data_IF_245038602934
#
_entry.id   IF_245038602934
#
_cell.length_a   1.000
_cell.length_b   1.000
_cell.length_c   1.000
_cell.angle_alpha   90.00
_cell.angle_beta   90.00
_cell.angle_gamma   90.00
#
_symmetry.space_group_name_H-M   'P 1'
#
loop_
_entity.id
_entity.type
_entity.pdbx_description
1 polymer ?
#
# COMPACT_ATOMS: atom_id res chain seq x y z
N UNK A 1 -49.64 -28.36 -7.35
CA UNK A 1 -49.29 -27.89 -8.30
C UNK A 1 -47.87 -28.59 -8.82
N UNK A 2 -47.91 -29.06 -9.86
CA UNK A 2 -46.76 -30.35 -10.17
C UNK A 2 -45.35 -29.73 -9.87
N UNK A 3 -44.79 -30.61 -9.24
CA UNK A 3 -43.38 -30.08 -9.07
C UNK A 3 -42.13 -30.16 -9.99
N UNK A 4 -43.02 -31.24 -11.35
CA UNK A 4 -42.19 -31.64 -12.50
C UNK A 4 -42.43 -30.48 -13.46
N UNK A 5 -42.71 -29.55 -13.55
CA UNK A 5 -43.23 -28.43 -14.24
C UNK A 5 -42.26 -27.14 -14.17
N UNK A 6 -41.63 -26.84 -12.76
CA UNK A 6 -40.92 -25.92 -12.34
C UNK A 6 -39.41 -25.87 -13.30
N UNK A 7 -38.95 -26.86 -13.62
CA UNK A 7 -37.59 -26.69 -14.20
C UNK A 7 -37.76 -26.68 -16.33
N UNK A 8 -39.11 -27.63 -16.60
CA UNK A 8 -39.21 -26.85 -17.79
C UNK A 8 -39.52 -25.54 -18.17
N UNK A 9 -39.99 -25.22 -17.44
CA UNK A 9 -40.98 -23.22 -17.77
C UNK A 9 -39.22 -22.79 -17.33
N UNK A 10 -38.00 -22.80 -16.19
CA UNK A 10 -37.18 -22.00 -16.40
C UNK A 10 -36.11 -22.48 -17.96
N UNK A 11 -36.09 -23.62 -18.10
CA UNK A 11 -35.12 -23.31 -19.62
C UNK A 11 -35.71 -23.10 -20.35
N UNK A 12 -36.85 -22.83 -20.90
CA UNK A 12 -37.66 -22.06 -21.73
C UNK A 12 -37.91 -20.54 -21.06
N UNK A 13 -37.66 -19.91 -20.45
CA UNK A 13 -37.23 -18.59 -19.61
C UNK A 13 -35.66 -18.38 -20.50
N UNK A 14 -34.71 -19.24 -20.17
CA UNK A 14 -33.51 -19.49 -20.77
C UNK A 14 -32.83 -19.08 -22.16
N UNK A 15 -33.70 -20.26 -22.75
CA UNK A 15 -33.90 -19.91 -24.34
C UNK A 15 -34.04 -18.69 -24.85
N UNK A 16 -35.54 -18.06 -24.72
CA UNK A 16 -36.16 -16.74 -25.23
C UNK A 16 -35.41 -15.70 -24.55
N UNK A 17 -34.91 -15.73 -23.50
CA UNK A 17 -33.80 -14.29 -23.23
C UNK A 17 -32.43 -14.42 -24.09
N UNK A 18 -31.77 -15.34 -24.46
CA UNK A 18 -30.71 -15.91 -25.48
C UNK A 18 -30.92 -15.56 -27.28
N UNK A 19 -32.15 -15.41 -27.39
CA UNK A 19 -32.58 -15.18 -28.79
C UNK A 19 -32.95 -13.18 -29.09
N UNK A 20 -33.24 -12.69 -27.45
CA UNK A 20 -33.56 -11.23 -27.14
C UNK A 20 -32.39 -10.39 -27.09
N UNK A 21 -30.81 -11.21 -26.70
CA UNK A 21 -29.90 -9.98 -26.49
C UNK A 21 -29.00 -10.21 -27.82
N UNK A 22 -29.21 -10.80 -29.41
CA UNK A 22 -28.46 -10.50 -30.12
C UNK A 22 -29.46 -10.17 -31.13
N UNK A 23 -29.28 -8.46 -31.37
CA UNK A 23 -30.03 -7.89 -32.33
C UNK A 23 -29.24 -6.49 -32.22
N UNK A 24 -28.34 -5.89 -32.86
CA UNK A 24 -27.45 -4.74 -33.19
C UNK A 24 -28.67 -3.85 -33.79
N UNK A 25 -28.37 -2.29 -32.95
CA UNK A 25 -28.70 -1.40 -34.20
C UNK A 25 -28.00 -0.13 -34.26
N UNK A 26 -27.81 -0.21 -35.60
CA UNK A 26 -26.69 1.24 -35.98
C UNK A 26 -27.75 2.38 -35.98
N UNK A 27 -27.18 3.32 -35.31
CA UNK A 27 -27.95 4.66 -35.22
C UNK A 27 -26.82 5.79 -36.04
N UNK A 28 -27.56 6.63 -36.29
CA UNK A 28 -26.29 7.46 -37.51
C UNK A 28 -25.72 8.63 -37.23
N UNK A 29 -24.67 8.25 -38.29
CA UNK A 29 -23.75 9.36 -37.59
C UNK A 29 -24.29 11.50 -38.23
N UNK A 30 -24.07 11.73 -36.77
CA UNK A 30 -24.22 13.35 -36.95
C UNK A 30 -22.97 13.90 -37.52
N UNK A 31 -22.26 15.13 -37.62
CA UNK A 31 -21.14 15.66 -38.01
C UNK A 31 -20.18 16.47 -37.00
N UNK A 32 -19.25 16.51 -36.78
CA UNK A 32 -17.91 17.18 -35.64
C UNK A 32 -18.30 18.26 -36.08
N UNK A 33 -17.70 18.74 -34.08
CA UNK A 33 -17.57 19.81 -33.79
C UNK A 33 -16.09 19.36 -32.80
N UNK A 34 -14.77 19.89 -33.21
CA UNK A 34 -13.97 20.15 -32.84
C UNK A 34 -13.94 20.58 -31.09
N UNK A 35 -13.85 19.56 -30.13
CA UNK A 35 -13.43 19.93 -28.98
C UNK A 35 -11.81 19.27 -28.68
N UNK A 36 -11.48 20.58 -28.41
CA UNK A 36 -9.79 20.63 -28.17
C UNK A 36 -9.96 19.17 -26.60
N UNK A 37 -8.98 18.62 -27.15
CA UNK A 37 -8.55 17.38 -25.86
C UNK A 37 -8.65 18.24 -23.90
N UNK A 38 -9.28 17.83 -23.12
CA UNK A 38 -8.50 17.98 -21.52
C UNK A 38 -7.51 17.94 -21.11
N UNK A 39 -6.66 18.87 -20.59
CA UNK A 39 -5.56 18.71 -20.18
C UNK A 39 -5.26 17.34 -18.87
N UNK A 40 -4.72 16.22 -19.66
CA UNK A 40 -4.20 15.27 -18.71
C UNK A 40 -4.11 16.42 -17.25
N UNK A 41 -4.33 16.07 -16.10
CA UNK A 41 -3.58 16.01 -14.63
C UNK A 41 -2.60 15.47 -14.80
N UNK A 42 -0.98 16.23 -15.77
CA UNK A 42 0.07 15.34 -14.67
C UNK A 42 -0.02 16.07 -13.69
N UNK A 43 0.35 14.76 -12.59
CA UNK A 43 0.55 15.08 -11.25
C UNK A 43 2.38 15.85 -11.11
N UNK A 44 2.12 16.88 -10.69
CA UNK A 44 3.37 17.79 -10.68
C UNK A 44 4.05 17.47 -9.57
N UNK A 45 5.11 16.40 -9.92
CA UNK A 45 6.07 15.60 -9.47
C UNK A 45 7.37 16.60 -9.46
N UNK A 46 7.76 17.25 -8.83
CA UNK A 46 9.15 18.30 -8.68
C UNK A 46 9.50 17.12 -8.61
N UNK A 47 11.36 17.14 -9.74
CA UNK A 47 11.91 16.35 -10.07
C UNK A 47 13.11 17.04 -9.36
N UNK A 48 12.88 16.58 -7.66
CA UNK A 48 13.59 16.24 -6.79
C UNK A 48 14.52 15.36 -6.98
N UNK A 49 16.15 16.10 -7.09
CA UNK A 49 17.43 14.81 -6.69
C UNK A 49 16.84 13.62 -5.67
N UNK A 50 16.92 13.01 -5.89
CA UNK A 50 16.99 11.75 -4.92
C UNK A 50 17.47 12.18 -3.56
N UNK A 51 16.55 12.41 -2.51
CA UNK A 51 17.07 12.94 -1.67
C UNK A 51 18.17 11.09 -0.57
N UNK A 52 19.24 11.62 0.17
CA UNK A 52 19.64 10.23 0.59
C UNK A 52 19.10 9.58 1.41
N UNK A 53 18.95 7.83 1.37
CA UNK A 53 17.80 7.18 2.29
C UNK A 53 18.35 7.51 3.69
N UNK A 54 19.66 7.65 3.95
CA UNK A 54 19.29 7.92 5.36
C UNK A 54 18.99 9.27 6.06
N UNK A 55 18.99 10.37 5.09
CA UNK A 55 17.50 11.37 5.42
C UNK A 55 16.59 11.12 5.23
N UNK A 56 16.03 10.58 4.11
CA UNK A 56 14.37 9.91 4.00
C UNK A 56 13.96 9.40 5.53
N UNK A 57 14.90 8.76 5.86
CA UNK A 57 14.40 7.49 6.93
C UNK A 57 14.92 7.85 8.27
N UNK A 58 15.52 9.37 8.40
CA UNK A 58 15.88 9.86 9.87
C UNK A 58 14.68 9.73 10.87
N UNK A 59 14.31 9.82 11.82
CA UNK A 59 13.14 9.63 13.04
C UNK A 59 12.61 10.75 13.19
N UNK A 60 12.93 12.11 12.88
CA UNK A 60 12.41 13.04 13.25
C UNK A 60 11.18 13.76 11.61
N UNK A 61 11.92 12.93 10.57
CA UNK A 61 11.43 13.32 9.09
C UNK A 61 10.38 12.57 9.34
N UNK A 62 10.52 11.25 9.37
CA UNK A 62 9.71 10.25 9.20
C UNK A 62 8.23 10.09 10.80
N UNK A 63 8.69 10.58 11.76
CA UNK A 63 7.74 10.59 12.71
C UNK A 63 7.30 12.32 12.30
N UNK A 64 7.27 13.20 12.15
CA UNK A 64 6.56 14.16 11.40
C UNK A 64 5.83 14.27 10.59
N UNK A 65 6.39 13.56 8.97
CA UNK A 65 5.29 12.74 8.30
C UNK A 65 4.22 12.13 9.15
N UNK A 66 4.48 10.96 9.39
CA UNK A 66 3.05 10.16 10.14
C UNK A 66 1.94 11.15 10.92
N UNK A 67 2.57 11.83 11.64
CA UNK A 67 1.84 12.49 12.51
C UNK A 67 0.49 13.43 11.63
N UNK A 68 1.75 14.09 10.56
CA UNK A 68 0.64 14.71 9.83
C UNK A 68 -0.32 14.14 8.26
N UNK A 69 0.51 13.28 8.00
CA UNK A 69 -0.67 12.20 7.23
C UNK A 69 -1.11 10.93 7.51
N UNK A 70 -0.84 10.31 8.95
CA UNK A 70 -1.13 9.00 9.36
C UNK A 70 -0.72 7.93 8.65
N UNK A 71 0.07 7.85 7.74
CA UNK A 71 0.68 6.90 6.42
C UNK A 71 1.98 6.88 6.20
N UNK A 72 2.74 6.04 6.16
CA UNK A 72 4.28 6.14 5.91
C UNK A 72 4.43 6.81 4.53
N UNK A 73 5.47 7.65 4.33
CA UNK A 73 6.17 8.01 2.90
C UNK A 73 6.31 7.19 1.96
N UNK A 74 5.92 7.65 0.76
CA UNK A 74 5.96 6.60 -0.30
C UNK A 74 7.43 5.84 -0.23
N UNK A 75 8.24 6.29 -0.02
CA UNK A 75 9.47 5.64 -0.78
C UNK A 75 9.89 4.55 0.56
N UNK A 76 8.34 4.05 1.60
CA UNK A 76 9.10 2.84 2.48
C UNK A 76 7.85 1.81 1.13
N UNK A 77 8.82 0.32 1.60
CA UNK A 77 8.26 -0.86 1.10
C UNK A 77 7.68 -1.54 1.86
N UNK A 78 6.87 -2.87 1.76
CA UNK A 78 6.90 -4.34 2.75
C UNK A 78 8.36 -5.42 2.51
N UNK A 79 8.77 -5.75 3.12
CA UNK A 79 9.35 -6.96 3.03
C UNK A 79 8.99 -8.08 1.70
N UNK A 80 7.87 -8.44 2.06
CA UNK A 80 7.33 -8.78 0.95
C UNK A 80 8.09 -8.30 -0.69
N UNK A 81 7.43 -7.00 -0.69
CA UNK A 81 7.36 -6.45 -2.18
C UNK A 81 9.52 -6.32 -2.61
N UNK A 82 9.82 -6.30 -1.22
CA UNK A 82 11.40 -5.44 -1.38
C UNK A 82 12.25 -7.07 -2.02
N UNK A 83 11.84 -7.96 -1.18
CA UNK A 83 12.21 -9.71 -1.62
C UNK A 83 11.65 -10.08 -2.92
N UNK A 84 10.44 -9.92 -3.57
CA UNK A 84 10.24 -10.08 -4.77
C UNK A 84 10.88 -9.18 -6.24
N UNK A 85 11.59 -7.91 -5.43
CA UNK A 85 12.08 -6.93 -6.25
C UNK A 85 13.79 -7.64 -6.04
N UNK A 86 14.03 -8.69 -5.82
CA UNK A 86 14.92 -8.99 -5.19
C UNK A 86 16.09 -8.43 -4.32
N UNK A 87 15.14 -7.86 -3.12
CA UNK A 87 16.35 -7.97 -1.57
C UNK A 87 16.74 -9.11 -1.15
N UNK A 88 17.74 -9.50 -0.99
CA UNK A 88 18.42 -10.60 -0.09
C UNK A 88 19.08 -9.98 1.06
N UNK A 89 18.15 -9.99 2.00
CA UNK A 89 18.41 -9.13 3.85
C UNK A 89 20.08 -10.25 4.46
N UNK A 90 20.27 -11.10 3.49
CA UNK A 90 21.66 -12.23 4.11
C UNK A 90 23.02 -10.93 3.54
N UNK A 91 22.60 -10.75 2.25
CA UNK A 91 23.44 -9.93 1.50
C UNK A 91 23.22 -8.50 1.67
N UNK A 92 22.10 -8.08 2.25
CA UNK A 92 22.37 -6.33 2.79
C UNK A 92 21.91 -5.38 1.42
N UNK A 93 21.40 -6.23 0.08
CA UNK A 93 21.45 -5.44 -1.07
C UNK A 93 20.81 -4.55 -1.40
N UNK A 94 19.99 -4.06 -0.75
CA UNK A 94 18.63 -3.41 -0.58
C UNK A 94 18.73 -2.11 -1.72
N UNK A 95 19.34 -1.26 -1.29
CA UNK A 95 20.20 0.04 -2.22
C UNK A 95 20.40 -0.65 -3.14
N UNK A 96 21.01 -1.95 -3.68
CA UNK A 96 21.52 -1.74 -4.86
C UNK A 96 20.53 -2.29 -5.96
N UNK A 97 19.57 -3.19 -5.73
CA UNK A 97 18.45 -3.70 -5.93
C UNK A 97 17.31 -2.57 -6.31
N UNK A 98 16.92 -1.66 -5.08
CA UNK A 98 15.91 -0.90 -4.81
C UNK A 98 16.17 0.73 -4.09
N UNK A 99 17.42 1.73 -5.37
CA UNK A 99 17.61 2.63 -4.71
C UNK A 99 16.54 3.28 -4.21
N UNK A 100 16.84 4.44 -3.09
CA UNK A 100 16.17 4.93 -2.20
C UNK A 100 14.54 4.55 -1.86
N UNK A 101 14.80 3.24 -1.14
CA UNK A 101 13.72 2.54 -0.67
C UNK A 101 14.24 1.62 0.63
N UNK A 102 13.42 1.90 1.83
CA UNK A 102 13.58 1.25 2.91
C UNK A 102 11.93 0.72 3.00
N UNK A 103 12.64 -0.99 4.33
CA UNK A 103 11.79 -1.53 4.76
C UNK A 103 10.48 -0.68 5.54
N UNK A 104 9.13 -1.18 5.41
CA UNK A 104 7.96 -0.53 6.22
C UNK A 104 6.86 -1.21 5.75
N UNK A 105 5.77 -0.90 6.91
CA UNK A 105 4.54 -1.46 6.36
C UNK A 105 4.51 -2.41 6.51
N UNK A 106 4.74 -3.47 7.27
CA UNK A 106 4.78 -4.75 7.60
C UNK A 106 4.02 -4.97 8.64
N UNK A 107 2.92 -5.93 9.38
CA UNK A 107 2.17 -5.96 10.77
C UNK A 107 3.35 -6.61 11.52
N UNK A 108 3.63 -5.46 13.04
CA UNK A 108 4.06 -5.92 14.12
C UNK A 108 3.26 -6.58 15.05
N UNK A 109 3.27 -8.14 15.33
CA UNK A 109 2.76 -8.75 15.73
C UNK A 109 1.93 -8.22 17.70
N UNK A 110 3.51 -7.24 18.08
CA UNK A 110 3.43 -7.20 19.26
C UNK A 110 2.76 -8.32 20.27
N UNK A 111 3.39 -10.15 20.31
CA UNK A 111 3.58 -10.73 20.83
C UNK A 111 3.53 -10.34 22.49
N UNK A 112 4.67 -9.61 22.72
CA UNK A 112 5.13 -9.48 24.17
C UNK A 112 4.57 -8.02 24.48
N UNK A 113 3.27 -8.23 24.16
CA UNK A 113 2.45 -6.89 24.88
C UNK A 113 3.43 -5.90 25.26
N UNK A 114 4.22 -5.61 24.87
CA UNK A 114 5.57 -4.35 25.05
C UNK A 114 4.39 -2.66 24.64
N UNK A 115 3.56 -3.21 23.41
CA UNK A 115 2.89 -1.96 22.77
C UNK A 115 1.25 -1.88 24.21
N UNK A 116 1.14 -0.63 24.13
CA UNK A 116 -0.59 -0.72 24.24
C UNK A 116 -1.71 -1.41 23.48
N UNK A 117 -2.71 -2.41 23.90
CA UNK A 117 -3.08 -3.23 23.04
C UNK A 117 -5.23 -2.28 22.91
N UNK A 118 -5.66 -2.28 22.39
CA UNK A 118 -6.78 -2.25 22.37
C UNK A 118 -7.68 -2.72 21.26
N UNK A 119 -9.04 -3.08 21.52
CA UNK A 119 -9.98 -3.74 20.33
C UNK A 119 -9.78 -3.56 18.68
N UNK A 120 -10.14 -4.03 18.10
CA UNK A 120 -9.63 -3.57 16.55
C UNK A 120 -7.72 -2.70 16.71
N UNK A 121 -6.93 -2.45 17.29
CA UNK A 121 -5.71 -1.96 16.89
C UNK A 121 -4.92 -2.98 16.46
N UNK A 122 -4.11 -2.23 15.71
CA UNK A 122 -2.88 -3.06 14.60
C UNK A 122 -1.77 -2.43 14.78
N UNK A 123 -0.77 -3.09 14.98
CA UNK A 123 0.69 -2.90 15.03
C UNK A 123 1.16 -2.82 13.38
N UNK A 124 2.18 -1.93 13.35
CA UNK A 124 2.90 -1.99 12.10
C UNK A 124 4.34 -1.41 12.23
N UNK A 125 5.61 -1.61 11.53
CA UNK A 125 6.73 -1.47 11.79
C UNK A 125 7.20 -0.73 10.48
N UNK A 126 8.05 0.30 10.47
CA UNK A 126 9.31 0.77 9.80
C UNK A 126 10.33 0.76 9.82
N UNK A 127 11.58 1.00 9.45
CA UNK A 127 12.47 1.38 9.16
C UNK A 127 12.78 2.70 9.75
N UNK A 128 13.95 3.04 10.60
CA UNK A 128 14.70 4.13 10.64
C UNK A 128 15.83 4.67 11.16
N UNK A 129 16.45 5.50 10.51
CA UNK A 129 17.79 5.31 10.59
C UNK A 129 18.54 4.68 9.75
N UNK A 130 17.73 4.49 9.08
CA UNK A 130 18.50 3.11 7.71
C UNK A 130 19.28 3.95 6.64
N UNK A 131 21.08 3.09 6.57
CA UNK A 131 21.89 3.67 5.36
C UNK A 131 22.73 2.86 5.20
N UNK A 132 21.38 1.89 4.39
CA UNK A 132 21.87 1.28 3.38
C UNK A 132 22.63 -0.02 3.58
N UNK A 133 22.85 -1.32 3.16
CA UNK A 133 23.77 -2.25 3.93
C UNK A 133 22.64 -3.00 4.25
N UNK A 134 23.28 -3.71 5.37
CA UNK A 134 22.01 -4.63 6.48
C UNK A 134 21.47 -3.66 6.96
N UNK A 135 20.26 -4.04 7.66
CA UNK A 135 19.14 -2.80 8.53
C UNK A 135 19.50 -3.03 9.98
N UNK A 136 19.38 -1.65 10.61
CA UNK A 136 19.97 -1.72 11.42
C UNK A 136 18.62 -2.11 12.61
N UNK A 137 19.24 -1.30 13.83
CA UNK A 137 18.25 -1.91 14.97
C UNK A 137 17.04 -1.08 15.22
N UNK A 138 17.17 0.13 14.73
CA UNK A 138 15.90 1.15 14.77
C UNK A 138 14.45 0.78 14.48
N UNK A 139 13.02 1.09 14.73
CA UNK A 139 12.27 0.69 14.32
C UNK A 139 11.22 1.99 14.65
N UNK A 140 10.31 2.63 13.71
CA UNK A 140 9.28 3.53 14.59
C UNK A 140 8.05 1.78 14.11
N UNK A 141 7.46 1.93 15.17
CA UNK A 141 5.64 1.37 15.74
C UNK A 141 5.00 2.18 15.63
N UNK A 142 3.40 1.93 14.48
CA UNK A 142 2.76 2.68 14.47
C UNK A 142 1.31 2.04 14.40
N UNK A 143 0.32 2.68 15.39
CA UNK A 143 -0.98 1.62 15.16
C UNK A 143 -1.57 2.01 14.22
N UNK A 144 -2.38 1.59 14.05
CA UNK A 144 -4.28 1.62 13.06
C UNK A 144 -4.54 2.64 13.69
N UNK A 145 -4.39 3.15 14.94
CA UNK A 145 -5.74 4.71 15.64
C UNK A 145 -4.65 5.54 16.20
N UNK A 146 -3.18 5.81 15.21
CA UNK A 146 -2.32 7.03 15.21
C UNK A 146 -1.46 7.16 16.44
N UNK A 147 -1.17 6.11 17.00
CA UNK A 147 -0.11 6.08 18.62
C UNK A 147 1.52 6.17 17.46
N UNK A 148 2.26 6.35 18.01
CA UNK A 148 3.61 6.01 17.30
C UNK A 148 4.80 5.82 18.35
N UNK A 149 5.58 4.86 18.45
CA UNK A 149 6.45 4.36 19.02
C UNK A 149 7.95 4.10 18.63
N UNK A 150 9.36 4.90 19.17
CA UNK A 150 10.26 4.19 18.41
C UNK A 150 11.02 3.53 19.35
N UNK A 151 11.67 2.45 18.89
CA UNK A 151 12.85 1.59 19.36
C UNK A 151 14.17 1.69 18.93
N UNK A 152 14.92 1.61 19.74
CA UNK A 152 17.14 2.02 18.79
C UNK A 152 17.45 0.17 19.61
N UNK A 153 16.76 -0.51 19.85
CA UNK A 153 17.11 -1.68 20.54
C UNK A 153 16.84 -3.18 19.76
N UNK A 154 16.43 -3.18 18.61
CA UNK A 154 15.69 -4.11 18.43
C UNK A 154 14.42 -4.70 18.57
N UNK A 155 13.49 -3.79 19.48
CA UNK A 155 12.65 -3.88 19.93
C UNK A 155 12.41 -4.71 21.56
N UNK A 156 14.08 -4.25 22.13
CA UNK A 156 13.70 -4.56 23.82
C UNK A 156 12.96 -3.24 24.41
N UNK A 157 13.10 -2.29 23.95
CA UNK A 157 12.33 -1.24 24.98
C UNK A 157 11.58 -0.19 23.79
N UNK A 158 10.70 0.40 23.59
CA UNK A 158 9.80 1.47 23.36
C UNK A 158 9.54 2.83 23.50
N UNK A 159 9.97 3.54 23.43
CA UNK A 159 9.59 5.21 23.31
C UNK A 159 8.13 5.72 22.39
N UNK A 160 7.04 6.20 23.59
CA UNK A 160 6.36 7.04 22.95
C UNK A 160 6.69 8.16 22.38
N UNK A 161 6.30 8.45 20.85
CA UNK A 161 7.03 9.68 20.30
C UNK A 161 5.80 10.83 19.83
N UNK A 162 4.20 10.72 20.09
CA UNK A 162 3.21 11.78 20.23
C UNK A 162 2.35 11.61 20.47
#
# INVERSE_FOLDING_TARGET
MNKRFLPVVLMAILIVISLYFNGGDKTPSEPSVNQSNPPSREAITPKETPQPIDKLTAQDNVVSFMEKYQKLPAFYMTKKQAREAGWDAKKGNLCDVLPGRAIGGDRFSNREKSLPIAQGRQWFEADINYRCGHRGADRLLYSSDGMIFVTHDHYKSFTQVN
#
